data_IF_112793480657
#
_entry.id   IF_112793480657
#
_cell.length_a   1.000
_cell.length_b   1.000
_cell.length_c   1.000
_cell.angle_alpha   90.00
_cell.angle_beta   90.00
_cell.angle_gamma   90.00
#
_symmetry.space_group_name_H-M   'P 1'
#
loop_
_entity.id
_entity.type
_entity.pdbx_description
1 polymer ?
#
# COMPACT_ATOMS: atom_id res chain seq x y z
N UNK A 1 30.71 -20.75 -12.93
CA UNK A 1 30.05 -19.86 -14.02
C UNK A 1 28.23 -19.91 -13.09
N UNK A 2 27.71 -19.63 -12.19
CA UNK A 2 27.46 -18.30 -12.30
C UNK A 2 27.70 -17.22 -10.66
N UNK A 3 28.11 -16.29 -10.80
CA UNK A 3 28.23 -15.35 -9.81
C UNK A 3 27.24 -14.08 -9.88
N UNK A 4 26.80 -13.55 -8.42
CA UNK A 4 26.28 -13.04 -8.02
C UNK A 4 25.24 -11.95 -8.69
N UNK A 5 24.50 -11.49 -7.67
CA UNK A 5 23.57 -10.62 -7.94
C UNK A 5 21.96 -9.95 -8.26
N UNK A 6 21.13 -10.55 -7.76
CA UNK A 6 19.79 -10.50 -7.70
C UNK A 6 19.30 -9.30 -6.46
N UNK A 7 19.76 -9.55 -5.47
CA UNK A 7 19.10 -8.51 -4.06
C UNK A 7 20.52 -8.44 -3.58
N UNK A 8 21.46 -7.13 -3.72
CA UNK A 8 22.13 -6.57 -3.03
C UNK A 8 21.39 -6.01 -1.23
N UNK A 9 21.74 -6.28 -0.53
CA UNK A 9 21.51 -5.89 0.78
C UNK A 9 22.00 -4.35 0.65
N UNK A 10 22.37 -3.71 -0.20
CA UNK A 10 22.81 -2.56 -0.10
C UNK A 10 21.42 -1.58 0.44
N UNK A 11 21.06 -1.09 0.98
CA UNK A 11 20.37 0.27 1.28
C UNK A 11 20.92 1.55 0.57
N UNK A 12 20.82 1.93 -0.08
CA UNK A 12 21.81 2.89 -0.74
C UNK A 12 21.65 4.60 0.41
N UNK A 13 22.88 5.16 0.84
CA UNK A 13 22.70 6.11 1.67
C UNK A 13 21.92 7.11 1.38
N UNK A 14 21.47 6.86 0.34
CA UNK A 14 20.55 8.58 -0.24
C UNK A 14 18.91 8.31 0.48
N UNK A 15 19.03 6.92 0.51
CA UNK A 15 17.35 6.10 1.22
C UNK A 15 17.64 6.91 2.41
N UNK A 16 18.37 6.28 3.22
CA UNK A 16 18.46 6.29 5.08
C UNK A 16 18.56 8.01 5.11
N UNK A 17 18.73 8.88 4.34
CA UNK A 17 19.02 10.42 4.36
C UNK A 17 17.92 10.73 4.13
N UNK A 18 17.28 10.55 2.64
CA UNK A 18 15.55 11.08 2.83
C UNK A 18 14.69 10.51 3.90
N UNK A 19 15.11 9.30 4.69
CA UNK A 19 13.96 8.66 5.20
C UNK A 19 14.21 9.42 6.68
N UNK A 20 15.49 10.13 7.05
CA UNK A 20 15.76 10.33 8.49
C UNK A 20 15.13 11.92 8.39
N UNK A 21 15.35 12.72 7.07
CA UNK A 21 14.96 13.75 7.15
C UNK A 21 13.17 13.94 7.28
N UNK A 22 12.55 12.94 6.57
CA UNK A 22 11.20 12.32 6.61
C UNK A 22 10.60 12.09 8.18
N UNK A 23 11.96 11.74 8.57
CA UNK A 23 11.33 11.05 10.02
C UNK A 23 11.24 12.18 10.92
N UNK A 24 12.31 13.22 10.97
CA UNK A 24 12.45 14.22 11.79
C UNK A 24 11.21 15.48 11.36
N UNK A 25 10.82 15.38 10.30
CA UNK A 25 9.49 16.54 9.63
C UNK A 25 8.20 15.64 10.11
N UNK A 26 7.86 15.07 10.63
CA UNK A 26 6.96 14.03 10.67
C UNK A 26 7.32 14.56 12.33
N UNK A 27 8.06 13.97 13.15
CA UNK A 27 8.13 14.52 14.66
C UNK A 27 7.99 15.99 15.20
N UNK A 28 8.46 16.62 14.25
CA UNK A 28 8.23 18.18 14.06
C UNK A 28 6.89 18.41 14.11
N UNK A 29 5.88 17.91 12.87
CA UNK A 29 4.55 17.86 12.88
C UNK A 29 3.76 18.06 13.94
N UNK A 30 4.04 16.69 14.39
CA UNK A 30 3.34 15.77 15.37
C UNK A 30 3.36 17.10 17.15
N UNK A 31 4.48 16.86 17.34
CA UNK A 31 4.95 17.90 18.48
C UNK A 31 4.34 19.37 17.98
N UNK A 32 4.24 19.96 17.14
CA UNK A 32 3.69 21.14 16.72
C UNK A 32 2.40 21.58 16.48
N UNK A 33 1.82 20.24 16.02
CA UNK A 33 0.46 20.65 15.74
C UNK A 33 -0.48 19.80 17.19
N UNK A 34 0.01 19.01 17.69
CA UNK A 34 -0.51 17.88 18.56
C UNK A 34 -0.96 16.78 17.63
N UNK A 35 -1.21 15.55 18.58
CA UNK A 35 -1.67 14.64 17.39
C UNK A 35 -2.93 14.69 17.03
N UNK A 36 -3.84 15.20 17.94
CA UNK A 36 -5.35 15.31 17.81
C UNK A 36 -5.46 16.28 16.35
N UNK A 37 -4.96 17.36 16.31
CA UNK A 37 -5.08 18.12 15.00
C UNK A 37 -4.19 17.68 13.95
N UNK A 38 -2.85 16.24 14.00
CA UNK A 38 -2.13 15.72 13.34
C UNK A 38 -3.32 14.89 12.25
N UNK A 39 -4.05 14.36 13.58
CA UNK A 39 -4.72 12.62 12.72
C UNK A 39 -5.87 13.53 12.06
N UNK A 40 -6.37 14.92 12.57
CA UNK A 40 -7.50 15.76 11.63
C UNK A 40 -7.45 15.81 10.23
N UNK A 41 -6.38 15.61 9.97
CA UNK A 41 -5.55 16.34 8.32
C UNK A 41 -5.43 14.57 7.93
N UNK A 42 -6.20 14.40 7.02
CA UNK A 42 -5.32 13.43 6.03
C UNK A 42 -4.63 13.21 5.51
N UNK A 43 -4.23 14.01 4.83
CA UNK A 43 -2.52 13.98 3.96
C UNK A 43 -1.31 13.78 5.11
N UNK A 44 -1.89 14.76 6.58
CA UNK A 44 -0.50 14.29 7.22
C UNK A 44 -0.25 12.60 7.81
N UNK A 45 -1.81 12.06 8.23
CA UNK A 45 -1.96 10.68 8.55
C UNK A 45 -1.28 10.18 7.10
N UNK A 46 -1.55 10.16 6.13
CA UNK A 46 -0.58 9.97 4.79
C UNK A 46 0.59 9.52 4.63
N UNK A 47 1.40 11.11 5.20
CA UNK A 47 2.48 11.03 4.97
C UNK A 47 3.17 10.46 6.46
N UNK A 48 2.73 10.47 7.40
CA UNK A 48 3.12 9.05 8.69
C UNK A 48 2.88 7.93 8.51
N UNK A 49 1.78 7.63 7.91
CA UNK A 49 1.98 6.14 7.52
C UNK A 49 2.91 5.66 6.66
N UNK A 50 3.28 6.52 5.52
CA UNK A 50 4.11 6.49 4.39
C UNK A 50 5.57 5.94 5.18
N UNK A 51 5.85 7.24 6.34
CA UNK A 51 6.73 7.09 6.94
C UNK A 51 7.23 5.93 7.81
N UNK A 52 6.37 5.35 8.83
CA UNK A 52 6.10 4.47 9.27
C UNK A 52 6.93 3.11 8.60
N UNK A 53 5.75 3.01 7.57
CA UNK A 53 6.37 1.47 6.68
C UNK A 53 7.54 1.68 6.49
N UNK A 54 8.06 2.94 5.84
CA UNK A 54 9.62 3.18 5.53
C UNK A 54 10.77 2.66 6.91
N UNK A 55 10.28 3.06 7.87
CA UNK A 55 10.94 2.49 8.30
C UNK A 55 10.95 1.22 9.39
N UNK A 56 9.97 0.91 9.38
CA UNK A 56 9.12 -0.96 9.92
C UNK A 56 9.87 -1.80 8.22
N UNK A 57 10.20 -1.10 7.32
CA UNK A 57 10.97 -2.26 5.85
C UNK A 57 12.41 -1.83 6.35
N UNK A 58 13.33 -0.72 6.73
CA UNK A 58 14.61 -0.50 6.87
C UNK A 58 14.78 -1.71 8.68
N UNK A 59 13.57 -1.61 9.68
CA UNK A 59 13.84 -2.21 10.90
C UNK A 59 14.32 -3.75 10.73
N UNK A 60 12.92 -4.13 9.48
CA UNK A 60 12.43 -5.45 9.07
C UNK A 60 14.01 -6.40 8.51
N UNK A 61 14.43 -5.45 7.27
CA UNK A 61 15.70 -5.48 6.98
C UNK A 61 17.15 -5.88 7.94
N UNK A 62 16.97 -4.83 8.86
CA UNK A 62 17.92 -5.07 9.89
C UNK A 62 17.79 -6.27 10.91
N UNK A 63 16.78 -6.95 10.97
CA UNK A 63 16.48 -7.69 11.88
C UNK A 63 16.61 -8.86 10.85
N UNK A 64 17.01 -9.21 9.56
CA UNK A 64 16.77 -10.45 8.78
C UNK A 64 15.39 -11.07 8.61
N UNK A 65 13.90 -10.44 8.77
CA UNK A 65 13.08 -11.19 8.48
C UNK A 65 12.45 -11.15 7.48
N UNK A 66 13.09 -12.63 6.61
CA UNK A 66 12.36 -13.06 5.66
C UNK A 66 11.16 -12.33 5.21
N UNK A 67 9.79 -12.47 5.58
CA UNK A 67 8.65 -12.22 5.64
C UNK A 67 8.01 -11.10 5.47
N UNK A 68 8.99 -10.03 6.01
CA UNK A 68 8.88 -8.31 5.83
C UNK A 68 9.32 -7.91 4.69
N UNK A 69 9.99 -8.64 3.46
CA UNK A 69 10.89 -8.38 2.40
C UNK A 69 9.40 -7.09 1.77
N UNK A 70 8.50 -7.61 1.47
CA UNK A 70 7.61 -6.89 1.13
C UNK A 70 7.32 -5.59 1.18
N UNK A 71 7.67 -5.37 2.47
CA UNK A 71 7.59 -3.88 2.87
C UNK A 71 8.97 -2.69 2.03
N UNK A 72 9.75 -3.65 1.83
CA UNK A 72 10.91 -2.98 1.03
C UNK A 72 10.10 -2.86 -0.42
N UNK A 73 9.67 -3.26 -1.07
CA UNK A 73 9.00 -3.72 -2.44
C UNK A 73 8.47 -2.41 -2.61
N UNK A 74 7.16 -1.82 -1.20
CA UNK A 74 6.46 -0.56 -1.02
C UNK A 74 7.09 0.66 -1.39
N UNK A 75 8.11 0.59 -1.45
CA UNK A 75 9.27 2.02 -1.50
C UNK A 75 8.74 2.85 -2.99
N UNK A 76 8.19 2.78 -3.90
CA UNK A 76 7.44 3.31 -4.93
C UNK A 76 5.98 4.40 -3.83
N UNK A 77 5.35 3.87 -2.82
CA UNK A 77 4.51 4.36 -1.69
C UNK A 77 5.07 5.50 -1.43
N UNK A 78 6.52 5.74 -1.03
CA UNK A 78 7.34 7.54 -1.07
C UNK A 78 7.17 8.35 -2.15
N UNK A 79 7.04 7.72 -3.36
CA UNK A 79 6.93 8.70 -4.45
C UNK A 79 5.60 9.61 -4.57
N UNK A 80 4.30 8.60 -4.00
CA UNK A 80 3.03 8.96 -3.80
C UNK A 80 3.00 10.57 -3.22
N UNK A 81 4.16 10.61 -2.26
CA UNK A 81 4.00 12.26 -1.69
C UNK A 81 4.11 12.92 -2.56
N UNK A 82 4.65 12.88 -4.06
CA UNK A 82 4.87 13.66 -4.77
C UNK A 82 3.52 14.58 -5.71
N UNK A 83 3.01 13.71 -5.55
CA UNK A 83 1.33 13.58 -5.81
C UNK A 83 0.40 14.68 -4.54
N UNK A 84 0.98 15.06 -3.96
CA UNK A 84 0.54 16.08 -2.72
C UNK A 84 1.41 17.30 -2.76
N UNK A 85 1.87 17.83 -4.03
CA UNK A 85 2.49 18.85 -4.46
C UNK A 85 1.67 19.92 -5.12
N UNK A 86 1.10 18.90 -6.72
CA UNK A 86 -0.12 19.26 -7.87
C UNK A 86 -1.26 19.89 -6.59
N UNK A 87 -1.67 20.51 -7.16
CA UNK A 87 -2.86 20.77 -6.76
C UNK A 87 -3.98 20.24 -7.83
N UNK A 88 -4.15 20.19 -8.42
CA UNK A 88 -4.65 18.79 -9.19
C UNK A 88 -4.79 17.50 -9.05
N UNK A 89 -3.64 16.90 -8.29
CA UNK A 89 -3.96 15.55 -8.21
C UNK A 89 -3.94 15.45 -6.16
N UNK A 90 -3.95 16.63 -6.19
CA UNK A 90 -4.55 16.59 -4.31
C UNK A 90 -6.72 16.83 -4.68
N UNK A 91 -6.95 17.16 -5.88
CA UNK A 91 -8.13 17.20 -6.09
C UNK A 91 -8.60 15.93 -6.78
N UNK A 92 -8.00 15.39 -7.74
CA UNK A 92 -8.80 14.36 -7.68
C UNK A 92 -8.66 13.01 -6.49
N UNK A 93 -7.80 12.60 -5.86
CA UNK A 93 -7.78 12.21 -4.46
C UNK A 93 -8.71 12.91 -3.89
N UNK A 94 -9.26 13.30 -3.47
CA UNK A 94 -9.83 14.16 -2.55
C UNK A 94 -11.25 13.63 -3.12
N UNK A 95 -11.94 13.76 -4.58
CA UNK A 95 -12.95 13.14 -5.27
C UNK A 95 -13.11 11.83 -4.78
N UNK A 96 -11.72 11.29 -5.04
CA UNK A 96 -11.75 9.57 -5.13
C UNK A 96 -12.08 9.25 -3.89
N UNK A 97 -11.79 10.02 -2.91
CA UNK A 97 -12.13 9.42 -1.40
C UNK A 97 -13.99 9.72 -1.15
N UNK A 98 -13.99 10.66 -1.60
CA UNK A 98 -15.75 10.89 -1.31
C UNK A 98 -16.55 10.14 -2.60
N UNK A 99 -15.75 10.06 -3.52
CA UNK A 99 -16.69 8.88 -4.58
C UNK A 99 -16.42 7.20 -3.91
N UNK A 100 -15.75 6.81 -3.30
CA UNK A 100 -15.42 5.32 -2.87
C UNK A 100 -16.33 4.87 -2.30
N UNK A 101 -17.15 5.51 -1.30
CA UNK A 101 -18.15 4.93 -0.77
C UNK A 101 -19.84 4.50 -1.90
N UNK A 102 -19.74 5.68 -2.42
CA UNK A 102 -20.73 5.34 -3.29
C UNK A 102 -20.21 4.70 -4.59
N UNK A 103 -19.15 4.26 -5.20
CA UNK A 103 -18.61 2.96 -5.59
C UNK A 103 -18.70 1.30 -5.08
N UNK A 104 -18.44 1.77 -3.42
CA UNK A 104 -18.19 0.10 -2.62
C UNK A 104 -19.81 -0.32 -3.05
N UNK A 105 -21.21 1.04 -2.82
CA UNK A 105 -22.95 -0.09 -2.80
C UNK A 105 -22.88 -0.32 -4.01
N UNK A 106 -21.92 -0.15 -5.46
CA UNK A 106 -22.42 -0.79 -6.37
C UNK A 106 -21.71 -1.94 -6.44
N UNK A 107 -20.29 -1.64 -6.11
CA UNK A 107 -19.54 -3.32 -5.88
C UNK A 107 -20.21 -4.70 -5.35
N UNK A 108 -21.04 -3.54 -3.94
CA UNK A 108 -21.89 -4.64 -3.07
C UNK A 108 -22.17 -5.58 -3.89
N UNK A 109 -23.72 -4.67 -4.71
CA UNK A 109 -24.74 -5.17 -5.78
C UNK A 109 -23.92 -6.07 -6.72
N UNK A 110 -23.19 -5.68 -7.40
CA UNK A 110 -22.35 -6.83 -8.57
C UNK A 110 -22.04 -7.92 -7.82
N UNK A 111 -21.40 -7.72 -6.58
CA UNK A 111 -20.72 -9.10 -5.98
C UNK A 111 -22.16 -9.83 -5.37
N UNK A 112 -22.78 -9.25 -4.86
CA UNK A 112 -24.68 -10.36 -5.14
C UNK A 112 -24.64 -10.80 -5.95
N UNK A 113 -24.76 -10.31 -7.46
CA UNK A 113 -24.91 -10.43 -8.43
C UNK A 113 -24.12 -11.89 -9.02
N UNK A 114 -22.38 -11.83 -8.68
CA UNK A 114 -21.85 -12.96 -9.08
C UNK A 114 -22.08 -13.84 -8.32
N UNK A 115 -22.56 -13.68 -7.13
CA UNK A 115 -22.83 -14.47 -5.79
C UNK A 115 -23.91 -15.84 -6.40
N UNK A 116 -24.78 -15.35 -6.88
CA UNK A 116 -25.62 -15.83 -7.50
C UNK A 116 -25.55 -17.03 -8.60
N UNK A 117 -24.92 -15.95 -9.78
CA UNK A 117 -24.08 -17.21 -10.39
C UNK A 117 -22.90 -18.39 -10.30
N UNK A 118 -22.73 -17.97 -8.94
CA UNK A 118 -21.49 -18.83 -8.65
C UNK A 118 -22.41 -20.13 -8.03
N UNK A 119 -23.17 -19.78 -7.14
CA UNK A 119 -24.33 -21.03 -6.63
C UNK A 119 -24.65 -21.82 -7.64
N UNK A 120 -25.37 -21.63 -8.46
CA UNK A 120 -25.44 -21.90 -10.16
C UNK A 120 -24.47 -22.86 -10.45
N UNK A 121 -23.19 -22.09 -10.78
CA UNK A 121 -22.39 -23.09 -11.31
C UNK A 121 -21.80 -23.81 -10.52
N UNK A 122 -21.47 -24.05 -9.20
CA UNK A 122 -21.38 -24.88 -8.19
C UNK A 122 -22.56 -25.99 -8.21
N UNK A 123 -23.28 -25.54 -8.40
CA UNK A 123 -24.63 -26.81 -8.71
C UNK A 123 -24.47 -27.56 -10.30
N UNK A 124 -24.12 -26.91 -11.00
CA UNK A 124 -24.21 -27.69 -12.00
C UNK A 124 -22.44 -28.30 -12.45
N UNK A 125 -21.63 -27.71 -12.13
CA UNK A 125 -19.91 -28.08 -12.31
C UNK A 125 -19.48 -28.08 -11.38
N UNK A 126 -19.53 -28.76 -9.97
CA UNK A 126 -19.08 -28.99 -9.06
C UNK A 126 -18.50 -30.61 -9.35
N UNK A 127 -17.09 -30.73 -8.97
CA UNK A 127 -16.77 -32.15 -9.30
C UNK A 127 -16.43 -32.81 -10.93
N UNK A 128 -16.73 -31.69 -12.02
CA UNK A 128 -17.15 -32.37 -13.69
C UNK A 128 -15.12 -31.33 -13.80
N UNK A 129 -14.91 -31.15 -13.36
CA UNK A 129 -13.35 -30.69 -13.90
C UNK A 129 -12.26 -31.50 -12.98
N UNK A 130 -11.37 -32.92 -13.80
CA UNK A 130 -10.81 -32.97 -13.60
C UNK A 130 -9.38 -32.93 -14.37
N UNK A 131 -8.25 -33.69 -13.63
CA UNK A 131 -6.81 -33.00 -14.46
C UNK A 131 -6.59 -34.31 -15.55
N UNK A 132 -6.61 -33.53 -16.39
CA UNK A 132 -6.59 -34.49 -17.68
C UNK A 132 -7.74 -35.42 -18.03
N UNK A 133 -8.90 -34.49 -18.16
CA UNK A 133 -9.99 -35.13 -18.39
C UNK A 133 -10.48 -34.73 -19.95
N UNK A 134 -9.17 -34.17 -21.23
CA UNK A 134 -9.43 -34.14 -22.08
C UNK A 134 -8.36 -34.21 -22.69
N UNK A 135 -7.86 -35.54 -23.34
CA UNK A 135 -6.55 -35.81 -24.16
C UNK A 135 -7.30 -36.43 -25.21
#
# INVERSE_FOLDING_TARGET
MLRDGIFSRDVPWSYIMFLTIYGVEVLLKVTGLGPKEYLSSGWNLFDFAVTLFAFLGLLALAFDMEPFYFIVVLRPLQLLRLFKLKKRYRNVLDTMFELLPRMASLGLTLLIFYYCFAIVGMEFFSGKLYPNCCK
#
